data_IF_694717459253
#
_entry.id   IF_694717459253
#
_cell.length_a   1.000
_cell.length_b   1.000
_cell.length_c   1.000
_cell.angle_alpha   90.00
_cell.angle_beta   90.00
_cell.angle_gamma   90.00
#
_symmetry.space_group_name_H-M   'P 1'
#
loop_
_entity.id
_entity.type
_entity.pdbx_description
1 polymer ?
#
# COMPACT_ATOMS: atom_id res chain seq x y z
N UNK A 1 23.43 9.57 69.27
CA UNK A 1 23.80 7.75 68.94
C UNK A 1 23.33 7.44 66.96
N UNK A 2 24.85 7.32 66.80
CA UNK A 2 24.86 7.15 65.22
C UNK A 2 23.07 6.20 64.74
N UNK A 3 23.08 7.47 63.31
CA UNK A 3 21.95 7.19 62.73
C UNK A 3 21.68 6.01 62.27
N UNK A 4 22.71 4.82 62.04
CA UNK A 4 22.67 3.41 61.71
C UNK A 4 21.68 2.64 62.57
N UNK A 5 21.35 2.99 63.83
CA UNK A 5 20.60 1.99 64.37
C UNK A 5 18.98 2.16 64.58
N UNK A 6 18.78 3.72 63.92
CA UNK A 6 17.00 3.69 63.89
C UNK A 6 16.77 3.10 63.20
N UNK A 7 17.03 2.16 62.24
CA UNK A 7 16.15 1.27 61.17
C UNK A 7 16.14 0.26 61.16
N UNK A 8 16.67 -0.70 62.38
CA UNK A 8 17.53 -1.92 62.27
C UNK A 8 16.86 -2.77 63.28
N UNK A 9 15.82 -2.04 64.00
CA UNK A 9 14.52 -2.85 64.91
C UNK A 9 13.37 -2.62 64.29
N UNK A 10 13.33 -2.13 62.87
CA UNK A 10 11.77 -2.68 62.51
C UNK A 10 11.21 -3.71 62.19
N UNK A 11 10.10 -4.71 62.86
CA UNK A 11 9.47 -5.44 61.98
C UNK A 11 9.09 -5.44 60.94
N UNK A 12 8.35 -6.30 60.30
CA UNK A 12 7.78 -6.24 58.45
C UNK A 12 6.11 -5.64 59.09
N UNK A 13 5.93 -5.78 60.35
CA UNK A 13 4.61 -5.06 60.52
C UNK A 13 4.71 -3.72 60.57
N UNK A 14 5.65 -3.16 61.15
CA UNK A 14 6.16 -1.84 61.12
C UNK A 14 6.39 -1.06 60.07
N UNK A 15 6.96 -1.83 59.15
CA UNK A 15 6.76 -1.26 57.38
C UNK A 15 5.50 -1.36 57.17
N UNK A 16 4.97 -2.34 57.17
CA UNK A 16 3.28 -2.19 56.35
C UNK A 16 2.98 -1.15 57.04
N UNK A 17 2.95 -0.88 57.91
CA UNK A 17 2.41 0.33 58.70
C UNK A 17 2.83 1.58 58.23
N UNK A 18 3.71 1.53 58.02
CA UNK A 18 4.70 2.86 57.76
C UNK A 18 4.81 2.87 56.17
N UNK A 19 4.62 2.04 55.06
CA UNK A 19 3.65 2.33 53.74
C UNK A 19 2.33 2.78 53.57
N UNK A 20 1.39 2.28 54.22
CA UNK A 20 0.13 2.88 54.25
C UNK A 20 0.32 4.04 54.81
N UNK A 21 0.62 4.76 55.82
CA UNK A 21 0.91 6.02 56.05
C UNK A 21 1.77 6.66 55.54
N UNK A 22 2.12 6.41 54.19
CA UNK A 22 3.26 6.97 53.62
C UNK A 22 4.33 7.97 53.96
N UNK A 23 4.86 7.22 55.17
CA UNK A 23 5.90 7.19 56.11
C UNK A 23 7.18 6.80 55.21
N UNK A 24 6.93 5.23 54.22
CA UNK A 24 7.55 5.25 53.43
C UNK A 24 7.35 4.18 52.11
N UNK A 25 8.30 4.27 51.61
CA UNK A 25 7.98 4.33 50.21
C UNK A 25 8.94 3.11 49.49
N UNK A 26 7.84 2.40 48.94
CA UNK A 26 9.02 1.19 48.40
C UNK A 26 8.84 1.36 46.48
N UNK A 27 10.35 1.38 46.32
CA UNK A 27 10.83 1.18 45.27
C UNK A 27 11.01 -0.50 44.33
N UNK A 28 10.94 -0.48 43.51
CA UNK A 28 11.38 -1.63 42.45
C UNK A 28 12.15 -1.52 42.34
N UNK A 29 13.75 -2.15 42.54
CA UNK A 29 14.74 -2.42 41.84
C UNK A 29 15.19 -3.76 41.26
N UNK A 30 15.83 -3.71 40.20
CA UNK A 30 16.75 -4.46 39.33
C UNK A 30 17.97 -5.00 40.08
N UNK A 31 18.34 -5.95 40.10
CA UNK A 31 19.69 -6.68 40.46
C UNK A 31 20.56 -7.31 39.40
N UNK A 32 21.52 -6.40 39.31
CA UNK A 32 22.31 -7.35 38.42
C UNK A 32 23.35 -7.88 39.14
N UNK A 33 23.72 -9.62 38.42
CA UNK A 33 23.97 -10.36 39.37
C UNK A 33 25.71 -10.61 38.60
N UNK A 34 26.81 -11.27 38.85
CA UNK A 34 28.02 -10.89 38.24
C UNK A 34 27.47 -13.11 37.64
N UNK A 35 28.37 -13.78 37.38
CA UNK A 35 28.21 -15.14 37.11
C UNK A 35 28.51 -15.93 37.69
N UNK A 36 28.65 -15.40 39.41
CA UNK A 36 29.08 -16.19 40.21
C UNK A 36 27.48 -16.00 41.54
N UNK A 37 27.01 -15.12 41.01
CA UNK A 37 25.50 -14.83 41.53
C UNK A 37 25.85 -13.61 42.66
N UNK A 38 26.39 -12.78 42.30
CA UNK A 38 26.83 -12.10 43.33
C UNK A 38 26.14 -10.91 43.11
N UNK A 39 25.83 -9.71 43.75
CA UNK A 39 25.06 -8.52 43.67
C UNK A 39 25.65 -7.59 43.51
N UNK A 40 26.02 -6.95 41.51
CA UNK A 40 27.07 -6.31 41.31
C UNK A 40 26.30 -4.65 41.24
N UNK A 41 25.54 -4.59 41.12
CA UNK A 41 24.92 -3.22 41.50
C UNK A 41 23.51 -3.06 41.32
N UNK A 42 22.73 -2.39 41.73
CA UNK A 42 21.19 -1.68 42.13
C UNK A 42 20.54 -0.78 41.03
N UNK A 43 19.71 -1.16 40.28
CA UNK A 43 19.23 0.06 39.40
C UNK A 43 17.61 0.06 39.20
N UNK A 44 17.29 1.46 39.64
CA UNK A 44 15.90 1.47 39.96
C UNK A 44 15.34 0.91 38.59
N UNK A 45 14.22 0.13 38.77
CA UNK A 45 13.52 -0.38 37.19
C UNK A 45 12.42 1.09 37.12
N UNK A 46 13.43 1.55 36.13
CA UNK A 46 12.30 2.75 35.20
C UNK A 46 11.46 1.61 34.53
N UNK A 47 10.16 1.85 35.34
CA UNK A 47 8.59 1.65 34.53
C UNK A 47 8.78 2.57 33.49
N UNK A 48 8.93 1.54 32.28
CA UNK A 48 8.80 2.54 30.57
C UNK A 48 7.46 2.65 30.89
N UNK A 49 6.68 3.67 31.68
CA UNK A 49 6.11 4.12 30.85
C UNK A 49 6.29 5.14 29.63
N UNK A 50 4.76 4.17 28.42
CA UNK A 50 4.99 4.53 26.75
C UNK A 50 5.03 5.66 26.38
N UNK A 51 6.42 6.30 26.74
CA UNK A 51 7.17 7.45 26.27
C UNK A 51 8.24 6.96 25.27
N UNK A 52 7.97 6.72 23.98
CA UNK A 52 8.81 6.79 22.74
C UNK A 52 9.93 7.55 22.84
N UNK A 53 9.97 8.44 23.62
CA UNK A 53 11.12 9.26 23.83
C UNK A 53 12.45 8.75 24.77
N UNK A 54 13.24 8.90 24.13
CA UNK A 54 14.61 8.03 25.57
C UNK A 54 15.09 9.40 26.42
N UNK A 55 15.22 9.03 27.59
CA UNK A 55 15.40 9.74 28.80
C UNK A 55 16.64 10.80 28.37
N UNK A 56 17.63 10.41 27.73
CA UNK A 56 18.79 11.00 27.26
C UNK A 56 19.19 10.76 25.64
N UNK A 57 19.90 12.10 24.96
CA UNK A 57 20.35 11.10 23.67
C UNK A 57 21.87 10.65 23.90
N UNK A 58 22.62 11.27 24.58
CA UNK A 58 23.66 11.60 24.82
C UNK A 58 24.29 10.67 26.48
N UNK A 59 24.90 10.09 26.38
CA UNK A 59 25.40 9.88 27.51
C UNK A 59 26.97 9.78 28.28
N UNK A 60 27.90 10.76 28.79
CA UNK A 60 29.11 10.89 29.09
C UNK A 60 29.49 9.92 30.42
N UNK A 61 30.11 8.75 30.29
CA UNK A 61 30.46 8.33 31.09
C UNK A 61 32.67 7.95 31.19
N UNK A 62 32.99 8.56 32.58
CA UNK A 62 34.64 8.39 31.91
C UNK A 62 35.19 9.14 30.79
N UNK A 63 35.82 8.84 30.34
CA UNK A 63 36.48 8.71 28.61
C UNK A 63 35.69 8.25 27.54
N UNK A 64 33.98 7.93 27.76
CA UNK A 64 33.28 7.46 26.52
C UNK A 64 31.82 8.39 26.66
N UNK A 65 31.79 8.70 25.64
CA UNK A 65 30.31 8.78 25.04
C UNK A 65 29.57 8.00 24.43
N UNK A 66 28.46 7.70 24.97
CA UNK A 66 27.40 7.11 24.25
C UNK A 66 26.57 7.73 23.90
N UNK A 67 26.08 7.36 22.14
CA UNK A 67 24.53 7.48 21.67
C UNK A 67 23.58 6.88 21.55
N UNK A 68 22.69 7.54 21.81
CA UNK A 68 21.24 6.46 21.94
C UNK A 68 21.01 6.32 20.45
N UNK A 69 21.18 4.91 20.23
CA UNK A 69 20.02 4.81 19.22
C UNK A 69 18.61 5.10 18.99
N UNK A 70 18.55 6.21 18.06
CA UNK A 70 17.37 6.95 17.87
C UNK A 70 16.44 6.15 16.92
N UNK A 71 17.07 5.39 16.01
CA UNK A 71 16.48 4.54 14.99
C UNK A 71 14.66 3.90 15.74
N UNK A 72 14.44 3.01 17.03
CA UNK A 72 13.39 2.75 17.36
C UNK A 72 12.43 3.78 17.52
N UNK A 73 12.48 5.30 17.99
CA UNK A 73 12.16 6.04 18.30
C UNK A 73 11.06 6.32 17.31
N UNK A 74 12.22 6.65 15.83
CA UNK A 74 12.10 7.21 14.85
C UNK A 74 10.64 6.38 14.04
N UNK A 75 10.88 4.93 14.42
CA UNK A 75 10.15 3.89 13.72
C UNK A 75 8.27 3.80 14.33
N UNK A 76 8.72 4.26 15.85
CA UNK A 76 7.37 4.23 16.69
C UNK A 76 6.96 5.34 16.14
N UNK A 77 7.50 6.57 15.60
CA UNK A 77 6.75 7.31 14.98
C UNK A 77 6.06 7.64 13.71
N UNK A 78 6.39 6.74 12.87
CA UNK A 78 6.18 6.26 11.83
C UNK A 78 4.89 5.79 11.52
N UNK A 79 4.93 4.51 12.95
CA UNK A 79 4.11 3.19 13.01
C UNK A 79 2.57 4.51 13.74
N UNK A 80 3.24 5.04 14.39
CA UNK A 80 1.96 5.95 15.12
C UNK A 80 1.29 6.86 14.38
N UNK A 81 1.79 7.69 13.46
CA UNK A 81 1.58 8.51 12.22
C UNK A 81 0.96 7.52 10.92
N UNK A 82 1.13 5.97 10.64
CA UNK A 82 0.11 5.65 9.93
C UNK A 82 -0.93 4.87 10.79
N UNK A 83 -1.10 4.63 12.20
CA UNK A 83 -2.24 4.23 12.76
C UNK A 83 -3.28 5.55 12.73
N UNK A 84 -2.91 6.54 13.34
CA UNK A 84 -3.65 8.25 12.68
C UNK A 84 -4.10 8.29 11.25
N UNK A 85 -3.20 7.68 10.03
CA UNK A 85 -3.92 7.95 8.86
C UNK A 85 -5.07 7.05 8.62
N UNK A 86 -4.78 5.66 9.00
CA UNK A 86 -6.27 4.84 8.93
C UNK A 86 -7.38 5.38 9.64
N UNK A 87 -7.07 5.60 10.72
CA UNK A 87 -8.09 6.03 11.17
C UNK A 87 -8.83 7.31 10.71
N UNK A 88 -7.93 8.41 10.28
CA UNK A 88 -8.85 9.61 9.80
C UNK A 88 -9.47 8.89 8.31
N UNK A 89 -8.64 7.80 7.73
CA UNK A 89 -9.73 7.31 6.48
C UNK A 89 -10.26 6.71 6.60
N UNK A 90 -10.29 5.98 7.56
CA UNK A 90 -11.60 4.55 8.12
C UNK A 90 -12.71 5.80 8.58
N UNK A 91 -12.95 7.25 8.86
CA UNK A 91 -13.40 7.98 9.51
C UNK A 91 -14.33 8.26 8.61
N UNK A 92 -13.60 8.64 7.63
CA UNK A 92 -14.07 9.61 6.37
C UNK A 92 -14.97 8.78 5.12
N UNK A 93 -14.36 7.55 5.12
CA UNK A 93 -15.03 6.79 4.24
C UNK A 93 -16.46 6.21 5.08
N UNK A 94 -16.43 5.40 6.37
CA UNK A 94 -17.80 5.67 7.01
C UNK A 94 -18.53 6.59 6.76
N UNK A 95 -18.38 8.01 6.77
CA UNK A 95 -19.38 9.28 6.84
C UNK A 95 -19.74 9.78 5.23
N UNK A 96 -19.22 8.85 4.52
CA UNK A 96 -19.75 7.89 3.63
C UNK A 96 -20.75 7.44 2.73
N UNK A 97 -20.33 6.10 3.68
CA UNK A 97 -21.22 5.11 3.65
C UNK A 97 -22.16 5.80 4.51
N UNK A 98 -22.50 5.64 5.35
CA UNK A 98 -24.01 6.51 6.18
C UNK A 98 -24.55 7.27 5.54
N UNK A 99 -23.93 8.30 4.95
CA UNK A 99 -23.88 9.30 3.72
C UNK A 99 -25.40 8.45 3.08
N UNK A 100 -25.05 7.53 1.92
CA UNK A 100 -24.88 6.55 0.86
C UNK A 100 -26.32 5.64 1.26
N UNK A 101 -25.88 5.15 2.72
CA UNK A 101 -27.10 4.14 3.13
C UNK A 101 -28.32 5.32 3.41
N UNK A 102 -28.16 6.12 3.79
CA UNK A 102 -28.89 7.00 4.10
C UNK A 102 -30.16 7.99 2.48
N UNK A 103 -29.35 7.90 1.48
CA UNK A 103 -29.56 8.12 0.19
C UNK A 103 -30.80 7.11 -0.56
N UNK A 104 -30.04 5.71 0.01
CA UNK A 104 -30.52 4.48 -0.63
C UNK A 104 -31.93 4.66 -0.08
N UNK A 105 -31.88 4.41 1.45
CA UNK A 105 -33.08 4.28 2.33
C UNK A 105 -34.24 5.69 2.17
N UNK A 106 -33.89 6.74 1.71
CA UNK A 106 -34.77 7.96 1.72
C UNK A 106 -34.79 8.98 0.55
N UNK A 107 -34.32 8.44 -0.48
CA UNK A 107 -33.88 8.94 -1.71
C UNK A 107 -33.52 10.59 -1.69
N UNK A 108 -32.87 10.74 -0.78
CA UNK A 108 -32.62 12.35 -0.61
C UNK A 108 -31.81 12.76 -0.25
N UNK A 109 -31.13 13.95 -0.15
CA UNK A 109 -29.84 14.46 -0.28
C UNK A 109 -28.39 14.28 -0.79
N UNK A 110 -29.04 13.89 -1.83
CA UNK A 110 -28.00 13.36 -2.87
C UNK A 110 -26.94 14.35 -2.87
N UNK A 111 -27.28 15.87 -2.70
CA UNK A 111 -26.19 17.11 -3.02
C UNK A 111 -25.27 16.73 -2.06
N UNK A 112 -25.11 16.01 -0.58
CA UNK A 112 -24.82 15.85 0.35
C UNK A 112 -23.91 14.65 0.43
N UNK A 113 -24.46 13.94 0.08
CA UNK A 113 -23.67 12.71 -0.28
C UNK A 113 -22.45 12.83 -1.57
N UNK A 114 -23.11 13.99 -2.34
CA UNK A 114 -22.06 14.22 -3.54
C UNK A 114 -20.68 15.23 -2.37
N UNK A 115 -21.51 16.39 -1.78
CA UNK A 115 -20.19 16.86 -1.52
C UNK A 115 -19.02 15.99 -0.08
N UNK A 116 -19.73 15.20 0.78
CA UNK A 116 -19.26 14.61 1.22
C UNK A 116 -17.96 13.64 1.03
N UNK A 117 -18.46 12.51 -0.11
CA UNK A 117 -17.53 12.15 -0.99
C UNK A 117 -16.34 12.80 -1.43
N UNK A 118 -16.58 13.97 -1.96
CA UNK A 118 -15.53 15.24 -2.76
C UNK A 118 -14.47 15.44 -1.33
N UNK A 119 -15.33 15.78 -0.47
CA UNK A 119 -14.08 15.88 1.01
C UNK A 119 -13.37 14.97 1.42
N UNK A 120 -14.27 13.60 1.24
CA UNK A 120 -13.37 12.64 1.74
C UNK A 120 -12.53 12.15 0.67
N UNK A 121 -12.83 12.09 -0.72
CA UNK A 121 -11.62 12.06 -1.76
C UNK A 121 -10.64 12.76 -1.89
N UNK A 122 -10.23 13.87 -0.76
CA UNK A 122 -9.44 14.87 -1.44
C UNK A 122 -8.90 14.83 -0.03
N UNK A 123 -9.35 14.20 1.54
CA UNK A 123 -8.41 13.84 2.26
C UNK A 123 -7.57 12.38 2.08
N UNK A 124 -8.35 11.68 1.14
CA UNK A 124 -7.69 10.30 0.95
C UNK A 124 -6.96 10.66 -0.42
N UNK A 125 -6.42 11.35 -1.35
CA UNK A 125 -5.92 11.82 -2.53
C UNK A 125 -4.61 12.25 -1.32
N UNK A 126 -4.04 12.68 -0.08
CA UNK A 126 -3.53 13.18 0.24
C UNK A 126 -2.52 11.94 1.08
N UNK A 127 -3.24 11.69 1.76
CA UNK A 127 -3.21 10.36 3.18
C UNK A 127 -2.65 8.90 1.89
N UNK A 128 -3.37 8.58 0.73
CA UNK A 128 -2.83 7.97 -0.22
C UNK A 128 -1.64 7.97 -0.67
N UNK A 129 -1.22 9.56 -1.06
CA UNK A 129 0.35 9.86 -1.48
C UNK A 129 1.03 9.73 -0.77
N UNK A 130 0.71 10.29 0.90
CA UNK A 130 1.83 10.13 1.83
C UNK A 130 2.35 8.68 2.22
N UNK A 131 0.97 7.82 2.51
CA UNK A 131 1.77 5.99 2.52
C UNK A 131 2.04 5.95 1.43
N UNK A 132 1.51 5.83 0.16
CA UNK A 132 2.78 4.93 -0.80
C UNK A 132 3.77 5.59 -1.06
N UNK A 133 4.27 6.96 -0.43
CA UNK A 133 5.76 7.36 -1.51
C UNK A 133 6.68 6.81 0.48
N UNK A 134 6.04 6.22 1.12
CA UNK A 134 6.67 6.13 2.21
C UNK A 134 7.25 4.53 2.56
N UNK A 135 6.32 3.81 1.39
CA UNK A 135 6.80 2.28 1.09
C UNK A 135 8.39 1.92 0.89
N UNK A 136 9.40 1.16 1.58
CA UNK A 136 10.99 1.01 1.03
C UNK A 136 9.88 -0.71 0.47
N UNK A 137 10.27 -0.45 -0.88
CA UNK A 137 9.89 -1.91 -1.84
C UNK A 137 11.28 -2.65 -1.89
N UNK A 138 12.59 -2.32 -1.44
CA UNK A 138 13.16 -3.16 -0.67
C UNK A 138 13.40 -4.35 0.42
N UNK A 139 12.58 -3.01 1.52
CA UNK A 139 12.01 -4.15 2.58
C UNK A 139 10.70 -3.83 2.97
N UNK A 140 9.93 -4.88 2.22
CA UNK A 140 8.55 -4.97 2.80
C UNK A 140 8.04 -5.77 4.10
N UNK A 141 8.95 -5.82 4.62
CA UNK A 141 8.66 -7.03 6.05
C UNK A 141 7.72 -5.61 6.86
N UNK A 142 8.32 -4.63 7.06
CA UNK A 142 7.20 -3.56 7.64
C UNK A 142 6.10 -2.77 7.12
N UNK A 143 6.16 -3.23 5.97
CA UNK A 143 4.34 -3.01 5.15
C UNK A 143 3.67 -4.02 5.05
N UNK A 144 2.16 -3.58 5.68
CA UNK A 144 0.99 -3.81 6.14
C UNK A 144 0.11 -3.86 4.76
N UNK A 145 0.66 -4.47 3.84
CA UNK A 145 0.28 -5.43 2.46
C UNK A 145 -1.38 -4.75 2.91
N UNK A 146 -2.36 -5.38 3.67
CA UNK A 146 -3.53 -5.82 3.77
C UNK A 146 -4.46 -4.31 4.18
N UNK A 147 -3.87 -3.54 4.85
CA UNK A 147 -4.32 -1.94 4.74
C UNK A 147 -4.02 -1.24 4.11
N UNK A 148 -2.55 -1.25 2.99
CA UNK A 148 -2.62 -0.22 2.02
C UNK A 148 -3.47 -0.87 1.24
N UNK A 149 -3.80 -2.13 0.72
CA UNK A 149 -5.10 -2.54 0.00
C UNK A 149 -6.51 -2.52 0.28
N UNK A 150 -6.88 -2.47 1.32
CA UNK A 150 -8.21 -2.10 1.88
C UNK A 150 -8.13 -0.05 1.59
N UNK A 151 -6.91 0.44 1.64
CA UNK A 151 -7.19 2.34 2.14
C UNK A 151 -7.21 2.46 -0.03
N UNK A 152 -6.46 1.78 -0.44
CA UNK A 152 -6.89 1.76 -2.19
C UNK A 152 -7.96 1.53 -2.45
N UNK A 153 -8.95 0.68 -1.68
CA UNK A 153 -9.90 0.32 -2.07
C UNK A 153 -11.25 0.83 -1.97
N UNK A 154 -10.71 1.08 -0.44
CA UNK A 154 -12.04 2.56 0.09
C UNK A 154 -11.53 3.43 -0.58
N UNK A 155 -10.49 4.01 -1.51
CA UNK A 155 -10.23 5.30 -2.16
C UNK A 155 -11.37 5.27 -3.23
N UNK A 156 -11.17 4.00 -3.75
CA UNK A 156 -11.69 4.27 -5.28
C UNK A 156 -13.14 4.37 -5.20
N UNK A 157 -13.35 3.58 -3.72
CA UNK A 157 -15.50 3.41 -3.59
C UNK A 157 -15.92 4.86 -3.84
N UNK A 158 -14.86 5.68 -2.78
CA UNK A 158 -15.73 7.00 -2.46
C UNK A 158 -15.42 7.53 -3.93
N UNK A 159 -14.53 8.01 -4.97
CA UNK A 159 -14.11 8.58 -6.14
C UNK A 159 -15.71 7.69 -6.73
N UNK A 160 -15.82 6.53 -7.18
CA UNK A 160 -16.95 6.30 -7.26
C UNK A 160 -17.95 6.61 -6.84
N UNK A 161 -18.39 6.50 -5.73
CA UNK A 161 -19.43 7.25 -5.10
C UNK A 161 -19.39 8.65 -5.54
N UNK A 162 -18.70 9.51 -5.69
CA UNK A 162 -18.29 10.64 -5.82
C UNK A 162 -18.78 10.81 -7.71
N UNK A 163 -18.49 10.11 -8.45
CA UNK A 163 -19.09 10.15 -10.03
C UNK A 163 -20.33 9.36 -10.15
N UNK A 164 -20.68 8.70 -9.65
CA UNK A 164 -22.62 8.25 -9.44
C UNK A 164 -23.30 9.63 -9.15
N UNK A 165 -22.85 10.14 -7.97
CA UNK A 165 -23.69 11.00 -7.32
C UNK A 165 -23.18 12.43 -8.25
N UNK A 166 -22.58 12.68 -8.51
CA UNK A 166 -22.64 13.82 -10.06
C UNK A 166 -22.90 13.56 -10.79
N UNK A 167 -23.23 12.18 -11.58
CA UNK A 167 -23.68 12.07 -12.81
C UNK A 167 -25.49 12.07 -12.39
N UNK A 168 -25.86 11.85 -11.39
CA UNK A 168 -27.44 11.74 -10.76
C UNK A 168 -27.78 13.55 -10.60
N UNK A 169 -26.90 14.46 -10.17
CA UNK A 169 -27.04 15.31 -10.05
C UNK A 169 -27.28 16.11 -11.68
N UNK A 170 -26.08 16.08 -12.06
CA UNK A 170 -25.86 17.10 -13.16
C UNK A 170 -26.04 16.23 -14.25
N UNK A 171 -26.29 15.24 -14.31
CA UNK A 171 -26.73 14.51 -15.67
C UNK A 171 -25.32 15.11 -17.23
N UNK A 172 -26.07 15.03 -18.09
CA UNK A 172 -25.07 15.82 -19.19
C UNK A 172 -24.14 16.90 -18.52
N UNK A 173 -23.82 17.56 -17.57
CA UNK A 173 -23.14 18.23 -17.35
C UNK A 173 -22.05 17.59 -16.50
N UNK A 174 -21.71 16.37 -16.58
CA UNK A 174 -20.49 15.30 -15.84
C UNK A 174 -19.09 15.56 -16.91
N UNK A 175 -19.34 15.75 -17.63
CA UNK A 175 -18.49 16.04 -18.76
C UNK A 175 -17.80 17.18 -18.38
N UNK A 176 -18.61 18.42 -17.57
CA UNK A 176 -17.39 19.41 -17.40
C UNK A 176 -16.64 19.04 -15.83
N UNK A 177 -17.28 18.28 -15.10
CA UNK A 177 -16.15 17.89 -14.14
C UNK A 177 -15.25 16.85 -14.43
N UNK A 178 -14.00 17.76 -13.96
CA UNK A 178 -12.50 17.30 -14.56
C UNK A 178 -12.22 16.27 -13.12
N UNK A 179 -12.89 16.99 -12.12
CA UNK A 179 -12.32 15.94 -10.42
C UNK A 179 -12.26 14.70 -10.64
N UNK A 180 -13.35 13.86 -10.92
CA UNK A 180 -12.82 12.73 -11.23
C UNK A 180 -12.29 11.83 -11.36
N UNK A 181 -12.02 12.50 -12.72
CA UNK A 181 -10.66 12.10 -14.00
C UNK A 181 -9.68 12.31 -13.63
N UNK A 182 -9.39 13.26 -13.11
CA UNK A 182 -7.92 13.67 -12.55
C UNK A 182 -7.31 13.08 -11.50
N UNK A 183 -8.68 12.87 -10.40
CA UNK A 183 -8.55 11.97 -9.29
C UNK A 183 -7.83 10.18 -9.71
N UNK A 184 -8.64 9.69 -10.30
CA UNK A 184 -8.56 8.19 -11.01
C UNK A 184 -7.20 8.51 -11.67
N UNK A 185 -6.77 9.32 -12.58
CA UNK A 185 -5.31 9.08 -13.09
C UNK A 185 -3.64 9.53 -12.34
N UNK A 186 -4.64 10.27 -11.09
CA UNK A 186 -3.57 10.59 -10.16
C UNK A 186 -3.00 9.36 -9.41
N UNK A 187 -4.33 8.55 -9.26
CA UNK A 187 -4.23 7.31 -8.19
C UNK A 187 -3.76 6.12 -9.26
N UNK A 188 -4.05 5.92 -10.57
CA UNK A 188 -3.46 5.45 -11.36
C UNK A 188 -1.65 4.90 -11.71
N UNK A 189 -1.50 6.39 -11.39
CA UNK A 189 0.23 6.73 -11.62
C UNK A 189 1.04 6.28 -10.71
N UNK A 190 0.43 6.74 -9.11
CA UNK A 190 0.52 6.50 -7.72
C UNK A 190 0.89 4.74 -7.94
N UNK A 191 -0.33 4.24 -8.25
CA UNK A 191 -0.54 2.38 -7.87
C UNK A 191 0.54 1.87 -8.53
N UNK A 192 0.29 2.53 -10.34
CA UNK A 192 1.10 1.73 -11.27
C UNK A 192 2.49 1.72 -10.96
N UNK A 193 3.21 3.02 -10.22
CA UNK A 193 4.45 3.00 -10.07
C UNK A 193 4.84 1.82 -9.29
N UNK A 194 4.20 1.84 -7.72
CA UNK A 194 5.05 0.96 -7.05
C UNK A 194 5.03 -0.92 -7.60
N UNK A 195 3.91 -0.85 -8.24
CA UNK A 195 3.41 -2.49 -9.12
C UNK A 195 4.90 -2.42 -9.84
N UNK A 196 5.36 -1.80 -10.64
CA UNK A 196 6.30 -1.95 -11.98
C UNK A 196 7.45 -1.98 -10.92
N UNK A 197 7.85 -1.02 -10.18
CA UNK A 197 8.58 -1.29 -9.33
C UNK A 197 9.26 -2.96 -8.53
N UNK A 198 7.73 -3.23 -8.01
CA UNK A 198 7.94 -4.58 -7.76
C UNK A 198 8.08 -5.96 -8.39
N UNK A 199 7.55 -5.47 -9.41
CA UNK A 199 7.69 -6.42 -10.91
C UNK A 199 9.36 -6.19 -11.21
N UNK A 200 10.09 -5.37 -11.63
CA UNK A 200 11.72 -5.09 -11.51
C UNK A 200 11.35 -3.53 -11.31
N UNK A 201 12.45 -3.74 -10.05
CA UNK A 201 12.95 -2.19 -9.94
C UNK A 201 13.45 -1.20 -11.15
N UNK A 202 13.52 0.09 -11.01
CA UNK A 202 13.92 0.31 -12.32
C UNK A 202 14.59 1.97 -11.63
N UNK A 203 15.54 2.45 -12.15
CA UNK A 203 16.73 3.53 -12.03
C UNK A 203 16.85 4.05 -12.99
N UNK A 204 16.84 5.79 -13.37
CA UNK A 204 17.53 6.38 -14.18
C UNK A 204 19.24 6.78 -14.13
N UNK A 205 19.68 6.52 -15.10
CA UNK A 205 20.99 6.65 -15.48
C UNK A 205 21.00 7.80 -15.66
N UNK A 206 22.64 8.43 -15.91
CA UNK A 206 23.13 9.97 -16.08
C UNK A 206 22.69 10.55 -17.27
N UNK A 207 22.55 9.60 -18.02
CA UNK A 207 22.11 9.95 -19.51
C UNK A 207 20.52 9.79 -19.90
N UNK A 208 19.86 9.71 -18.69
CA UNK A 208 18.38 9.87 -18.67
C UNK A 208 17.53 8.94 -18.84
N UNK A 209 18.22 7.56 -19.27
CA UNK A 209 17.50 6.55 -19.95
C UNK A 209 17.53 5.39 -18.47
N UNK A 210 16.28 4.33 -19.15
CA UNK A 210 15.92 3.52 -17.97
C UNK A 210 16.74 2.37 -17.79
N UNK A 211 17.26 2.36 -16.68
CA UNK A 211 17.59 1.32 -16.21
C UNK A 211 17.04 -0.11 -15.63
N UNK A 212 16.33 -1.14 -16.20
CA UNK A 212 15.30 -2.31 -15.63
C UNK A 212 16.55 -3.13 -15.47
N UNK A 213 17.15 -3.51 -14.36
CA UNK A 213 17.33 -4.73 -13.73
C UNK A 213 16.79 -5.86 -14.06
N UNK A 214 16.76 -7.36 -14.60
CA UNK A 214 16.40 -8.28 -13.93
C UNK A 214 16.58 -9.20 -13.44
N UNK A 215 18.17 -8.89 -12.79
CA UNK A 215 18.18 -9.51 -11.73
C UNK A 215 17.43 -9.89 -10.61
N UNK A 216 17.06 -11.00 -9.91
CA UNK A 216 16.28 -10.99 -8.83
C UNK A 216 14.93 -10.01 -9.30
N UNK A 217 14.39 -10.44 -10.34
CA UNK A 217 13.35 -9.63 -10.46
C UNK A 217 12.24 -10.41 -10.72
N UNK A 218 10.82 -10.06 -10.41
CA UNK A 218 9.55 -10.71 -10.40
C UNK A 218 9.51 -11.36 -12.07
N UNK A 219 9.60 -10.90 -13.07
CA UNK A 219 9.66 -10.45 -14.34
C UNK A 219 10.86 -11.82 -14.70
N UNK A 220 12.05 -12.12 -14.24
CA UNK A 220 12.72 -13.07 -14.34
C UNK A 220 12.68 -14.27 -14.04
N UNK A 221 12.16 -14.17 -12.68
CA UNK A 221 11.59 -14.92 -11.63
C UNK A 221 10.73 -16.34 -12.40
N UNK A 222 9.22 -15.17 -13.01
CA UNK A 222 8.41 -15.63 -13.69
C UNK A 222 8.67 -15.79 -14.99
N UNK A 223 9.79 -15.83 -15.63
CA UNK A 223 10.33 -16.12 -17.23
C UNK A 223 11.27 -17.47 -17.09
N UNK A 224 12.24 -17.73 -16.08
CA UNK A 224 12.90 -18.35 -15.73
C UNK A 224 12.61 -19.90 -15.38
N UNK A 225 11.42 -19.51 -14.42
CA UNK A 225 11.26 -20.56 -13.05
C UNK A 225 9.94 -21.26 -12.99
N UNK A 226 9.13 -20.48 -13.23
CA UNK A 226 7.21 -20.70 -13.65
C UNK A 226 7.09 -21.36 -14.89
N UNK A 227 5.98 -22.13 -14.40
CA UNK A 227 6.13 -23.01 -15.52
C UNK A 227 5.49 -22.71 -16.23
N UNK A 228 3.91 -21.55 -16.50
CA UNK A 228 3.38 -20.70 -16.63
C UNK A 228 3.84 -19.71 -16.90
N UNK A 229 4.85 -19.05 -16.82
CA UNK A 229 5.52 -17.67 -16.52
C UNK A 229 5.07 -16.67 -17.72
N UNK A 230 5.14 -16.94 -18.91
CA UNK A 230 4.89 -16.42 -19.99
C UNK A 230 3.46 -15.85 -20.11
N UNK A 231 2.45 -16.50 -19.30
CA UNK A 231 0.98 -16.22 -19.46
C UNK A 231 0.76 -14.89 -18.36
N UNK A 232 1.56 -15.40 -17.19
CA UNK A 232 1.91 -13.88 -16.36
C UNK A 232 2.44 -13.05 -16.59
N UNK A 233 3.41 -13.10 -17.12
CA UNK A 233 3.85 -11.88 -17.79
C UNK A 233 2.89 -10.89 -18.79
N UNK A 234 2.37 -11.55 -19.32
CA UNK A 234 1.62 -11.34 -20.51
C UNK A 234 0.78 -9.84 -19.68
N UNK A 235 -0.53 -11.01 -18.74
CA UNK A 235 -0.92 -10.17 -17.53
C UNK A 235 -0.35 -9.03 -17.11
N UNK A 236 0.88 -9.24 -16.35
CA UNK A 236 1.65 -7.88 -15.62
C UNK A 236 2.04 -6.85 -16.60
N UNK A 237 2.32 -7.26 -18.11
CA UNK A 237 2.60 -6.18 -18.91
C UNK A 237 1.28 -5.19 -19.15
N UNK A 238 0.48 -5.59 -19.06
CA UNK A 238 -1.25 -4.93 -19.30
C UNK A 238 -1.21 -3.50 -18.58
N UNK A 239 -0.57 -3.75 -17.57
CA UNK A 239 0.09 -2.60 -16.57
C UNK A 239 1.10 -2.22 -16.45
N UNK A 240 2.07 -2.07 -17.62
CA UNK A 240 3.15 -1.89 -17.22
C UNK A 240 3.44 -0.91 -18.26
N UNK A 241 3.31 0.11 -17.60
CA UNK A 241 4.14 1.56 -18.78
C UNK A 241 5.17 1.65 -19.49
N UNK A 242 6.19 0.54 -19.06
CA UNK A 242 7.35 0.59 -19.46
C UNK A 242 7.41 -0.29 -20.49
N UNK A 243 6.36 -1.00 -20.91
CA UNK A 243 6.48 -1.90 -21.93
C UNK A 243 5.09 -2.03 -22.93
N UNK A 244 4.97 -1.64 -24.19
CA UNK A 244 3.93 -1.41 -24.87
C UNK A 244 3.00 -2.92 -25.18
N UNK A 245 3.79 -3.49 -24.88
CA UNK A 245 3.32 -5.51 -25.37
C UNK A 245 4.27 -6.34 -24.84
N UNK A 246 3.74 -7.86 -25.02
CA UNK A 246 4.38 -8.67 -24.36
C UNK A 246 5.62 -8.74 -25.37
N UNK A 247 5.44 -8.49 -26.76
CA UNK A 247 6.61 -8.87 -27.86
C UNK A 247 7.60 -7.50 -27.41
N UNK A 248 7.10 -6.03 -26.75
CA UNK A 248 7.85 -5.10 -26.76
C UNK A 248 8.80 -5.79 -25.47
N UNK A 249 8.56 -6.03 -24.62
CA UNK A 249 9.10 -6.72 -23.35
C UNK A 249 9.83 -7.79 -23.81
N UNK A 250 9.84 -8.91 -24.97
CA UNK A 250 10.77 -9.90 -25.05
C UNK A 250 11.93 -9.24 -26.02
N UNK A 251 11.63 -8.13 -26.93
CA UNK A 251 12.61 -7.65 -27.55
C UNK A 251 13.57 -7.02 -26.98
N UNK A 252 13.32 -6.15 -25.24
CA UNK A 252 13.57 -5.81 -24.16
C UNK A 252 14.72 -7.15 -23.78
N UNK A 253 14.00 -8.38 -23.21
CA UNK A 253 15.00 -9.15 -22.96
C UNK A 253 16.01 -9.83 -23.84
N UNK A 254 15.76 -9.58 -25.25
CA UNK A 254 16.86 -10.59 -25.78
C UNK A 254 17.61 -9.11 -26.14
N UNK A 255 17.27 -8.17 -26.36
CA UNK A 255 18.61 -6.97 -26.55
C UNK A 255 19.14 -6.95 -24.99
N UNK A 256 19.06 -6.54 -23.81
CA UNK A 256 19.48 -6.29 -22.90
C UNK A 256 20.06 -7.86 -22.19
N UNK A 257 19.27 -9.14 -21.79
CA UNK A 257 19.64 -9.82 -21.21
C UNK A 257 20.58 -11.32 -22.07
N UNK A 258 20.13 -11.14 -23.42
CA UNK A 258 21.15 -12.01 -23.97
C UNK A 258 22.62 -12.29 -24.24
N UNK A 259 23.67 -12.64 -23.92
CA UNK A 259 24.94 -12.34 -24.37
C UNK A 259 25.08 -13.75 -25.31
N UNK A 260 26.18 -13.40 -26.51
CA UNK A 260 26.55 -13.83 -27.07
C UNK A 260 28.09 -14.60 -26.24
N UNK A 261 28.30 -16.08 -26.16
CA UNK A 261 29.31 -16.50 -25.81
C UNK A 261 30.07 -16.75 -26.81
N UNK A 262 31.33 -16.23 -26.97
CA UNK A 262 32.32 -16.66 -28.52
C UNK A 262 32.98 -17.94 -28.23
N UNK A 263 32.48 -18.21 -28.91
CA UNK A 263 33.24 -20.11 -29.30
C UNK A 263 34.72 -20.32 -30.01
N UNK A 264 35.41 -20.27 -28.73
CA UNK A 264 36.82 -20.57 -29.19
C UNK A 264 37.67 -21.32 -30.49
N UNK A 265 37.85 -20.69 -31.01
CA UNK A 265 38.75 -21.38 -32.92
C UNK A 265 39.25 -22.91 -31.86
N UNK A 266 38.76 -23.91 -32.10
CA UNK A 266 39.40 -24.94 -32.40
C UNK A 266 40.89 -25.56 -33.08
N UNK A 267 41.63 -24.90 -32.96
CA UNK A 267 43.17 -24.86 -34.30
C UNK A 267 43.37 -25.84 -34.69
N UNK A 268 43.15 -27.33 -33.48
CA UNK A 268 43.77 -28.74 -34.22
C UNK A 268 42.44 -28.89 -35.37
N UNK A 269 41.04 -29.00 -34.71
CA UNK A 269 40.32 -29.58 -35.57
C UNK A 269 40.08 -28.64 -37.06
N UNK A 270 40.09 -27.20 -36.98
CA UNK A 270 40.14 -26.02 -37.61
C UNK A 270 38.71 -26.52 -38.10
N UNK A 271 38.27 -25.91 -36.76
CA UNK A 271 36.64 -25.93 -36.55
C UNK A 271 36.44 -24.52 -36.06
N UNK A 272 35.01 -23.78 -35.53
CA UNK A 272 34.40 -22.87 -35.09
C UNK A 272 33.71 -23.72 -34.81
N UNK A 273 33.43 -23.57 -33.19
CA UNK A 273 31.87 -24.26 -32.55
C UNK A 273 31.10 -23.42 -33.05
N UNK A 274 29.79 -23.95 -33.19
CA UNK A 274 28.50 -22.87 -33.44
C UNK A 274 29.21 -21.44 -32.08
N UNK A 275 28.54 -20.12 -32.50
CA UNK A 275 28.06 -19.36 -31.36
C UNK A 275 27.19 -19.98 -30.40
N UNK A 276 27.11 -19.85 -28.98
CA UNK A 276 26.21 -19.97 -27.89
C UNK A 276 25.97 -18.45 -27.19
N UNK A 277 24.72 -18.65 -27.32
CA UNK A 277 24.06 -17.70 -26.82
C UNK A 277 23.60 -18.39 -25.26
N UNK A 278 23.45 -17.10 -24.37
CA UNK A 278 23.02 -17.32 -22.67
C UNK A 278 21.82 -16.14 -22.37
N UNK A 279 21.28 -16.37 -21.64
CA UNK A 279 20.57 -15.20 -21.13
C UNK A 279 21.26 -14.68 -19.67
N UNK A 280 21.95 -14.16 -19.14
CA UNK A 280 22.63 -13.37 -18.25
C UNK A 280 21.78 -12.88 -16.93
N UNK A 281 21.05 -13.86 -16.77
CA UNK A 281 20.07 -13.12 -16.11
C UNK A 281 20.73 -14.25 -14.13
N UNK A 282 20.29 -13.52 -13.04
CA UNK A 282 20.35 -14.23 -11.70
C UNK A 282 19.63 -14.12 -10.71
N UNK A 283 19.14 -15.22 -10.29
CA UNK A 283 18.19 -15.68 -9.56
C UNK A 283 18.70 -15.74 -7.85
N UNK A 284 18.39 -15.14 -6.70
CA UNK A 284 18.74 -16.02 -5.61
C UNK A 284 17.65 -16.71 -4.77
N UNK A 285 17.91 -17.94 -4.78
CA UNK A 285 17.19 -18.97 -4.44
C UNK A 285 16.57 -18.70 -3.03
N UNK A 286 17.67 -17.85 -2.53
CA UNK A 286 16.61 -17.95 -0.87
C UNK A 286 16.19 -16.17 -0.88
N UNK A 287 15.75 -15.87 -1.46
CA UNK A 287 15.14 -13.85 -1.69
C UNK A 287 13.76 -14.47 -0.85
N UNK A 288 13.68 -13.96 0.52
CA UNK A 288 12.67 -14.34 1.93
C UNK A 288 11.81 -13.40 1.20
N UNK A 289 11.81 -12.12 0.55
CA UNK A 289 11.56 -11.05 -0.27
C UNK A 289 10.49 -11.27 -0.87
N UNK A 290 10.42 -12.08 -2.08
CA UNK A 290 9.98 -12.65 -3.00
C UNK A 290 8.59 -12.81 -2.74
N UNK A 291 8.30 -13.32 -2.07
CA UNK A 291 6.65 -14.30 -1.70
C UNK A 291 6.29 -12.85 -1.33
N UNK A 292 6.63 -12.22 -0.38
CA UNK A 292 5.92 -11.04 -0.24
C UNK A 292 5.75 -10.00 -1.13
N UNK A 293 6.58 -9.50 -1.84
CA UNK A 293 6.80 -8.86 -3.36
C UNK A 293 5.51 -9.25 -4.09
N UNK A 294 5.56 -10.94 -4.47
CA UNK A 294 4.63 -11.51 -5.61
C UNK A 294 3.15 -11.24 -4.95
N UNK A 295 2.70 -11.32 -3.17
CA UNK A 295 2.15 -11.39 -2.86
C UNK A 295 1.54 -9.53 -3.29
N UNK A 296 1.92 -8.47 -2.71
CA UNK A 296 1.76 -7.43 -2.79
C UNK A 296 1.67 -7.16 -4.17
N UNK A 297 2.41 -6.81 -5.48
CA UNK A 297 1.99 -7.06 -6.94
C UNK A 297 1.09 -7.82 -7.35
N UNK A 298 0.45 -8.93 -6.93
CA UNK A 298 -0.64 -9.06 -7.46
C UNK A 298 -1.99 -8.77 -7.21
N UNK A 299 -1.97 -8.37 -5.72
CA UNK A 299 -2.81 -7.28 -5.01
C UNK A 299 -3.18 -6.00 -5.65
N UNK A 300 -1.68 -5.61 -6.03
CA UNK A 300 -1.25 -4.14 -6.85
C UNK A 300 -1.95 -4.64 -8.37
N UNK A 301 -2.16 -5.21 -8.86
CA UNK A 301 -2.83 -6.01 -10.24
C UNK A 301 -4.10 -5.42 -9.89
N UNK A 302 -5.06 -6.52 -9.05
CA UNK A 302 -6.10 -6.18 -8.88
C UNK A 302 -6.96 -5.02 -8.54
N UNK A 303 -6.22 -4.16 -7.85
CA UNK A 303 -6.14 -2.65 -7.98
C UNK A 303 -6.78 -1.91 -8.87
N UNK A 304 -5.47 -2.00 -9.75
CA UNK A 304 -5.06 -1.49 -11.42
C UNK A 304 -6.32 -1.90 -12.25
N UNK A 305 -6.55 -3.08 -12.11
CA UNK A 305 -8.22 -3.46 -12.63
C UNK A 305 -9.20 -2.74 -11.95
N UNK A 306 -9.54 -2.26 -11.07
CA UNK A 306 -10.80 -1.64 -10.60
C UNK A 306 -10.46 -0.34 -11.13
N UNK A 307 -9.06 0.82 -10.80
CA UNK A 307 -8.64 1.70 -11.45
C UNK A 307 -9.50 1.55 -12.79
N UNK A 308 -9.19 0.61 -13.82
CA UNK A 308 -9.31 0.65 -15.08
C UNK A 308 -10.68 0.88 -15.00
N UNK A 309 -11.83 -0.21 -14.59
CA UNK A 309 -13.25 -0.43 -14.72
C UNK A 309 -13.28 0.98 -14.02
N UNK A 310 -13.43 1.73 -12.91
CA UNK A 310 -13.73 3.23 -12.90
C UNK A 310 -13.76 3.82 -13.82
N UNK A 311 -12.30 3.95 -14.50
CA UNK A 311 -11.79 4.75 -15.94
C UNK A 311 -13.15 4.60 -16.76
N UNK A 312 -13.07 3.36 -17.15
CA UNK A 312 -14.33 3.37 -18.03
C UNK A 312 -15.58 3.53 -17.69
N UNK A 313 -16.16 3.59 -16.56
CA UNK A 313 -17.62 3.92 -15.92
C UNK A 313 -17.65 5.89 -16.09
N UNK A 314 -16.72 6.31 -16.14
CA UNK A 314 -15.86 7.75 -16.04
C UNK A 314 -16.68 7.86 -17.19
N UNK A 315 -15.93 7.25 -18.74
CA UNK A 315 -15.79 7.19 -19.79
C UNK A 315 -17.24 7.43 -20.49
N UNK A 316 -17.73 6.18 -19.63
CA UNK A 316 -19.25 5.94 -20.23
C UNK A 316 -20.39 6.98 -19.95
N UNK A 317 -20.27 7.08 -18.51
CA UNK A 317 -20.83 8.33 -17.73
C UNK A 317 -21.03 9.60 -18.87
N UNK A 318 -19.88 9.79 -19.43
CA UNK A 318 -19.40 11.32 -20.37
C UNK A 318 -20.20 10.92 -21.30
N UNK A 319 -20.13 10.05 -22.29
CA UNK A 319 -20.91 10.01 -23.31
C UNK A 319 -22.70 9.73 -23.35
N UNK A 320 -22.42 9.10 -22.54
CA UNK A 320 -24.55 9.48 -22.15
C UNK A 320 -24.92 10.53 -22.21
N UNK A 321 -23.91 11.21 -21.35
CA UNK A 321 -24.39 13.17 -21.49
C UNK A 321 -24.35 13.79 -22.81
N UNK A 322 -23.68 13.22 -23.62
CA UNK A 322 -23.37 13.65 -25.00
C UNK A 322 -24.76 13.22 -25.65
N UNK A 323 -25.44 12.32 -25.89
CA UNK A 323 -26.32 11.44 -26.51
C UNK A 323 -27.12 12.58 -26.27
N UNK A 324 -28.13 13.29 -27.44
CA UNK A 324 -29.11 13.48 -27.68
C UNK A 324 -30.62 12.72 -27.84
N UNK A 325 -30.80 12.78 -26.50
CA UNK A 325 -32.41 12.05 -26.65
C UNK A 325 -33.48 12.20 -27.52
N UNK A 326 -33.51 13.29 -28.04
CA UNK A 326 -34.18 13.74 -29.60
C UNK A 326 -33.92 13.32 -30.87
N UNK A 327 -32.65 13.34 -30.97
CA UNK A 327 -31.97 12.62 -32.02
C UNK A 327 -32.57 10.78 -32.42
N UNK A 328 -33.02 10.48 -31.27
CA UNK A 328 -33.25 8.88 -30.80
C UNK A 328 -34.70 8.86 -31.87
N UNK A 329 -34.76 7.83 -32.85
CA UNK A 329 -35.70 7.38 -33.61
C UNK A 329 -36.13 6.31 -32.73
N UNK A 330 -37.34 6.49 -31.69
CA UNK A 330 -38.45 5.94 -31.17
C UNK A 330 -39.21 5.04 -32.15
N UNK A 331 -38.35 3.72 -31.73
CA UNK A 331 -39.14 3.02 -32.62
C UNK A 331 -40.83 2.51 -31.91
N UNK A 332 -41.68 2.58 -33.28
CA UNK A 332 -43.04 1.69 -32.38
C UNK A 332 -43.04 0.92 -31.57
N UNK A 333 -44.06 0.61 -30.13
CA UNK A 333 -43.92 -0.24 -29.69
C UNK A 333 -44.17 -1.72 -29.81
N UNK A 334 -44.86 -1.85 -31.14
CA UNK A 334 -44.24 -3.22 -31.95
C UNK A 334 -42.91 -3.45 -32.00
N UNK A 335 -41.43 -2.58 -32.34
CA UNK A 335 -40.60 -3.02 -32.35
C UNK A 335 -39.44 -3.01 -32.17
N UNK A 336 -39.70 -2.68 -30.61
CA UNK A 336 -38.71 -2.43 -29.36
C UNK A 336 -39.02 -3.84 -28.45
N UNK A 337 -39.95 -4.02 -28.61
CA UNK A 337 -40.28 -5.89 -28.11
C UNK A 337 -39.60 -7.16 -28.94
N UNK A 338 -39.01 -6.69 -29.92
CA UNK A 338 -38.43 -7.55 -30.48
C UNK A 338 -36.54 -7.31 -30.14
N UNK A 339 -36.28 -6.22 -29.75
CA UNK A 339 -34.98 -5.93 -29.16
C UNK A 339 -34.96 -5.78 -28.15
N UNK A 340 -36.01 -5.97 -27.29
CA UNK A 340 -35.40 -6.15 -25.66
C UNK A 340 -35.50 -6.92 -25.28
N UNK A 341 -34.46 -8.07 -25.86
CA UNK A 341 -33.88 -9.58 -25.28
C UNK A 341 -33.06 -8.89 -24.19
N UNK A 342 -32.49 -7.80 -22.99
CA UNK A 342 -32.00 -7.87 -22.42
C UNK A 342 -32.81 -8.06 -20.81
N UNK A 343 -32.94 -8.77 -20.24
CA UNK A 343 -33.74 -8.93 -19.12
C UNK A 343 -33.89 -7.63 -17.87
N UNK A 344 -35.19 -6.87 -18.34
CA UNK A 344 -35.63 -6.60 -17.29
C UNK A 344 -36.08 -7.16 -16.20
N UNK A 345 -35.39 -6.60 -14.85
CA UNK A 345 -36.23 -7.09 -13.23
C UNK A 345 -37.21 -6.06 -12.78
N UNK A 346 -37.85 -6.91 -13.26
CA UNK A 346 -39.70 -5.60 -13.04
C UNK A 346 -39.27 -5.48 -11.53
N UNK A 347 -39.65 -4.46 -11.04
CA UNK A 347 -39.27 -3.50 -9.64
C UNK A 347 -40.97 -3.51 -9.74
N UNK A 348 -41.76 -4.93 -9.16
CA UNK A 348 -43.17 -4.47 -8.68
C UNK A 348 -43.38 -3.67 -7.64
N UNK A 349 -43.59 -2.29 -7.80
CA UNK A 349 -43.95 -1.80 -7.04
C UNK A 349 -46.03 -2.27 -6.77
N UNK A 350 -45.98 -2.89 -5.64
CA UNK A 350 -47.28 -3.25 -5.19
C UNK A 350 -48.22 -1.84 -4.31
N UNK A 351 -48.63 -1.24 -5.07
CA UNK A 351 -49.36 -0.04 -4.63
C UNK A 351 -50.79 -0.38 -4.77
N UNK A 352 -51.45 -0.78 -3.76
CA UNK A 352 -52.47 -0.83 -2.75
C UNK A 352 -53.86 -1.27 -3.64
N UNK A 353 -54.45 -2.33 -3.10
CA UNK A 353 -55.69 -2.40 -2.52
C UNK A 353 -56.12 -2.77 -1.45
#
# INVERSE_FOLDING_TARGET
>A
MSEKKKYSLLTSSDIEVGLINDRFKKEDISLIRDKEGKIVRHLPIVEVKDSVIPPSIIQVNNTYIYQTDIRPVIDALIETKNVEIFHDLSEKHQAVIDSLTYYRDHESRLDELNSKSLDASSVFEKRVEFYLNGIDLNNLEKTDIERCISMLDSYLNIIFVYLMSTYWIHNKKVSNDTIAGRKIADLDRQVRHIYEQLLASSSVNEENTNIIPMHNSLYARYFLVEKNGMKEIERFVKHDSRFDSLTDFMDFIQRCCIKKIESPYDYNRQTRDPDKYEISINLNENDRSANKKNEFMQKLFDVLEKIEMVKNIHSELIEVGEIDFSSIEVYSGSEANNALQLTTIPLALHSGS
#
